data_IF_963790088236
#
_entry.id   IF_963790088236
#
_cell.length_a   1.000
_cell.length_b   1.000
_cell.length_c   1.000
_cell.angle_alpha   90.00
_cell.angle_beta   90.00
_cell.angle_gamma   90.00
#
_symmetry.space_group_name_H-M   'P 1'
#
loop_
_entity.id
_entity.type
_entity.pdbx_description
1 polymer ?
#
# COMPACT_ATOMS: atom_id res chain seq x y z
N UNK A 1 25.34 5.93 5.66
CA UNK A 1 24.75 5.30 4.51
C UNK A 1 23.74 4.45 4.69
N UNK A 2 22.94 3.69 3.79
CA UNK A 2 22.25 2.35 4.00
C UNK A 2 22.71 1.53 4.32
N UNK A 3 24.09 0.90 3.34
CA UNK A 3 24.80 -0.73 3.87
C UNK A 3 25.44 -0.39 5.07
N UNK A 4 25.82 0.08 5.60
CA UNK A 4 26.45 0.74 6.60
C UNK A 4 25.66 -0.04 8.16
N UNK A 5 24.35 0.59 8.17
CA UNK A 5 23.19 -0.81 9.09
C UNK A 5 22.90 -2.51 8.65
N UNK A 6 23.25 -2.61 6.98
CA UNK A 6 23.08 -3.97 6.57
C UNK A 6 24.50 -4.83 6.96
N UNK A 7 25.82 -3.95 7.16
CA UNK A 7 26.58 -4.82 7.94
C UNK A 7 26.27 -4.63 9.22
N UNK A 8 26.12 -4.03 10.25
CA UNK A 8 25.45 -4.46 11.29
C UNK A 8 24.83 -5.23 11.71
N UNK A 9 23.82 -5.67 11.22
CA UNK A 9 22.89 -6.51 11.34
C UNK A 9 23.64 -8.40 10.69
N UNK A 10 24.46 -7.89 9.63
CA UNK A 10 25.47 -8.97 9.27
C UNK A 10 26.24 -9.39 10.14
N UNK A 11 26.83 -8.81 11.10
CA UNK A 11 27.89 -9.22 12.05
C UNK A 11 26.78 -9.62 13.56
N UNK A 12 25.36 -8.98 13.88
CA UNK A 12 24.69 -9.16 14.91
C UNK A 12 24.13 -10.88 14.82
N UNK A 13 23.60 -10.62 13.37
CA UNK A 13 22.48 -11.70 13.09
C UNK A 13 23.36 -13.18 13.06
N UNK A 14 23.39 -14.06 13.23
CA UNK A 14 24.20 -14.94 12.33
C UNK A 14 23.55 -16.06 11.16
N UNK A 15 22.26 -16.22 11.35
CA UNK A 15 21.26 -16.44 9.97
C UNK A 15 21.65 -14.83 9.23
N UNK A 16 21.84 -14.21 9.33
CA UNK A 16 22.21 -13.43 8.38
C UNK A 16 23.55 -13.73 7.67
N UNK A 17 24.57 -14.08 8.33
CA UNK A 17 26.15 -14.25 8.14
C UNK A 17 26.24 -15.72 7.57
N UNK A 18 25.48 -16.56 7.74
CA UNK A 18 25.40 -17.94 7.22
C UNK A 18 24.33 -17.85 5.76
N UNK A 19 23.65 -16.79 5.45
CA UNK A 19 22.82 -16.30 4.12
C UNK A 19 21.77 -16.96 4.02
N UNK A 20 21.20 -17.53 5.30
CA UNK A 20 19.32 -18.00 5.99
C UNK A 20 18.47 -16.73 5.79
N UNK A 21 18.64 -15.57 5.95
CA UNK A 21 17.97 -14.35 5.54
C UNK A 21 18.67 -13.77 5.28
N UNK A 22 18.32 -12.95 3.99
CA UNK A 22 18.40 -11.61 3.26
C UNK A 22 18.18 -10.28 3.74
N UNK A 23 18.68 -9.33 3.62
CA UNK A 23 18.07 -8.27 3.86
C UNK A 23 18.30 -7.71 2.12
N UNK A 24 16.90 -7.41 1.95
CA UNK A 24 16.48 -6.89 0.71
C UNK A 24 16.49 -5.70 0.62
N UNK A 25 16.38 -4.75 1.11
CA UNK A 25 16.37 -2.99 1.49
C UNK A 25 16.82 -2.40 2.43
N UNK A 26 17.20 -1.32 2.28
CA UNK A 26 17.18 -0.49 3.82
C UNK A 26 17.23 0.87 3.51
N UNK A 27 16.01 1.72 4.07
CA UNK A 27 15.87 2.79 4.40
C UNK A 27 16.13 3.85 5.63
N UNK A 28 16.98 4.79 5.32
CA UNK A 28 17.66 5.63 6.85
C UNK A 28 17.30 6.95 6.61
N UNK A 29 17.20 7.20 7.68
CA UNK A 29 17.25 8.79 8.19
C UNK A 29 18.48 9.35 9.32
N UNK A 30 19.50 9.14 9.19
CA UNK A 30 20.90 8.99 9.94
C UNK A 30 20.57 10.00 11.38
N UNK A 31 20.68 8.64 12.11
CA UNK A 31 20.33 9.44 14.27
C UNK A 31 19.40 9.33 14.73
N UNK A 32 18.36 9.03 13.54
CA UNK A 32 16.60 9.51 13.71
C UNK A 32 16.06 7.65 13.59
N UNK A 33 15.98 7.58 12.75
CA UNK A 33 15.50 6.18 12.34
C UNK A 33 15.80 5.31 10.91
N UNK A 34 15.76 4.43 11.00
CA UNK A 34 16.14 3.18 9.86
C UNK A 34 14.59 2.18 9.52
N UNK A 35 14.74 1.84 8.35
CA UNK A 35 13.73 0.61 8.05
C UNK A 35 14.47 -0.46 6.98
N UNK A 36 14.96 -1.86 7.51
CA UNK A 36 15.56 -2.49 6.72
C UNK A 36 14.34 -3.68 6.96
N UNK A 37 14.29 -3.99 5.90
CA UNK A 37 13.76 -5.46 4.93
C UNK A 37 14.16 -6.93 4.69
N UNK A 38 13.46 -7.54 5.64
CA UNK A 38 14.37 -9.37 5.81
C UNK A 38 13.27 -10.49 5.17
N UNK A 39 14.26 -11.23 4.61
CA UNK A 39 13.30 -11.96 4.08
C UNK A 39 14.56 -13.82 4.24
N UNK A 40 13.21 -14.87 3.96
CA UNK A 40 13.95 -16.08 4.28
C UNK A 40 13.17 -17.02 3.32
N UNK A 41 13.77 -18.33 2.47
CA UNK A 41 13.20 -19.00 1.77
C UNK A 41 12.58 -20.51 2.76
N UNK A 42 13.01 -20.02 3.99
CA UNK A 42 12.94 -21.13 5.15
C UNK A 42 11.43 -20.55 5.52
N UNK A 43 10.33 -21.26 5.51
CA UNK A 43 9.31 -21.39 6.29
C UNK A 43 9.51 -21.33 7.91
N UNK A 44 10.73 -22.12 8.01
CA UNK A 44 10.11 -22.43 9.49
C UNK A 44 10.90 -21.35 10.48
N UNK A 45 11.90 -20.78 10.08
CA UNK A 45 12.82 -19.07 10.45
C UNK A 45 11.61 -17.92 9.97
N UNK A 46 11.71 -17.62 11.40
CA UNK A 46 10.83 -15.72 11.59
C UNK A 46 11.75 -15.21 11.59
N UNK A 47 12.03 -14.38 10.41
CA UNK A 47 13.29 -13.42 9.68
C UNK A 47 13.51 -12.58 10.55
N UNK A 48 12.23 -11.76 11.01
CA UNK A 48 11.80 -10.54 12.28
C UNK A 48 12.62 -11.05 13.38
N UNK A 49 11.76 -12.33 14.23
CA UNK A 49 12.50 -12.24 15.30
C UNK A 49 13.77 -13.07 15.23
N UNK A 50 14.22 -13.47 14.67
CA UNK A 50 15.93 -13.58 14.49
C UNK A 50 16.66 -12.48 14.55
N UNK A 51 16.20 -11.61 13.91
CA UNK A 51 16.92 -9.86 13.45
C UNK A 51 16.69 -9.03 14.77
N UNK A 52 15.39 -9.37 15.60
CA UNK A 52 15.34 -8.80 17.05
C UNK A 52 16.36 -9.29 18.15
N UNK A 53 16.10 -10.51 18.01
CA UNK A 53 16.76 -11.26 19.09
C UNK A 53 15.66 -11.62 20.09
N UNK A 54 16.65 -12.27 21.51
CA UNK A 54 15.92 -12.65 22.56
C UNK A 54 15.38 -11.45 23.19
N UNK A 55 14.53 -11.09 23.65
CA UNK A 55 14.21 -9.80 24.46
C UNK A 55 14.55 -8.23 23.42
N UNK A 56 15.26 -8.44 22.52
CA UNK A 56 15.60 -7.56 21.51
C UNK A 56 16.88 -7.33 21.71
N UNK A 57 17.50 -8.22 22.07
CA UNK A 57 19.27 -7.94 22.61
C UNK A 57 19.80 -7.92 21.24
N UNK A 58 19.90 -8.43 19.96
CA UNK A 58 20.28 -8.17 18.71
C UNK A 58 20.20 -6.56 17.74
N UNK A 59 18.34 -6.37 17.83
CA UNK A 59 18.26 -5.04 17.75
C UNK A 59 18.94 -4.11 18.39
N UNK A 60 18.77 -4.27 19.69
CA UNK A 60 19.78 -3.03 20.48
C UNK A 60 21.01 -2.95 20.46
N UNK A 61 21.64 -4.09 19.96
CA UNK A 61 23.19 -4.20 20.09
C UNK A 61 23.19 -2.84 18.92
N UNK A 62 22.59 -3.25 17.76
CA UNK A 62 23.06 -2.22 16.68
C UNK A 62 22.36 -0.79 16.74
N UNK A 63 20.92 -0.34 17.64
CA UNK A 63 20.56 0.58 18.08
C UNK A 63 21.92 1.05 18.77
N UNK A 64 22.67 0.46 19.47
CA UNK A 64 23.58 1.52 20.45
C UNK A 64 24.75 1.77 19.77
N UNK A 65 25.55 0.99 18.53
CA UNK A 65 26.15 1.17 17.60
C UNK A 65 26.18 2.25 17.14
N UNK A 66 24.32 2.64 16.40
CA UNK A 66 24.07 3.99 16.00
C UNK A 66 23.80 4.95 16.73
N UNK A 67 24.38 4.98 18.04
CA UNK A 67 23.68 5.83 19.31
C UNK A 67 22.67 6.31 19.10
N UNK A 68 21.51 5.10 19.13
CA UNK A 68 20.04 5.28 19.67
C UNK A 68 19.21 5.31 18.41
N UNK A 69 19.81 5.61 17.21
CA UNK A 69 18.88 5.25 15.98
C UNK A 69 17.58 4.12 16.38
N UNK A 70 16.30 4.26 15.69
CA UNK A 70 15.35 3.67 16.28
C UNK A 70 15.66 2.70 14.75
N UNK A 71 15.19 1.52 15.09
CA UNK A 71 15.23 0.92 13.73
C UNK A 71 13.75 -0.11 13.76
N UNK A 72 13.22 -0.01 12.47
CA UNK A 72 11.95 -1.12 12.22
C UNK A 72 12.62 -2.04 11.39
N UNK A 73 12.04 -3.41 11.97
CA UNK A 73 12.79 -4.39 10.86
C UNK A 73 11.46 -5.05 10.42
N UNK A 74 11.02 -5.10 9.06
CA UNK A 74 10.20 -5.22 8.01
C UNK A 74 10.16 -6.16 7.38
N UNK A 75 9.11 -7.63 7.21
CA UNK A 75 9.56 -8.45 6.04
C UNK A 75 9.05 -8.09 4.68
N UNK A 76 9.95 -8.66 4.24
CA UNK A 76 9.68 -8.08 2.74
C UNK A 76 8.84 -9.39 2.05
N UNK A 77 8.30 -8.97 1.25
CA UNK A 77 7.38 -9.78 0.15
C UNK A 77 7.50 -9.45 -1.04
N UNK A 78 7.30 -10.86 -2.19
CA UNK A 78 7.38 -10.84 -3.36
C UNK A 78 5.93 -9.95 -3.82
N UNK A 79 4.42 -9.80 -3.56
CA UNK A 79 3.72 -9.03 -3.27
C UNK A 79 3.92 -7.65 -3.00
N UNK A 80 3.92 -6.70 -4.08
CA UNK A 80 4.18 -5.71 -3.51
C UNK A 80 3.72 -4.78 -2.55
N UNK A 81 1.86 -5.34 -2.32
CA UNK A 81 1.09 -4.36 -1.75
C UNK A 81 0.97 -4.71 -0.44
N UNK A 82 1.39 -6.35 -0.31
CA UNK A 82 2.16 -6.52 1.02
C UNK A 82 3.00 -6.06 2.05
N UNK A 83 4.03 -5.80 0.87
CA UNK A 83 5.33 -5.26 1.57
C UNK A 83 5.24 -4.07 1.78
N UNK A 84 4.69 -3.56 0.97
CA UNK A 84 4.34 -1.66 1.35
C UNK A 84 3.50 -1.55 2.71
N UNK A 85 2.16 -2.65 2.77
CA UNK A 85 1.68 -2.63 4.15
C UNK A 85 2.41 -3.04 5.26
N UNK A 86 3.18 -3.97 5.27
CA UNK A 86 4.57 -4.38 6.48
C UNK A 86 5.30 -2.66 6.26
N UNK A 87 5.51 -2.65 5.10
CA UNK A 87 6.77 -1.02 5.61
C UNK A 87 5.88 0.16 6.24
N UNK A 88 4.69 0.51 6.16
CA UNK A 88 3.97 1.20 6.78
C UNK A 88 3.84 1.52 7.94
N UNK A 89 4.00 -0.16 8.49
CA UNK A 89 4.00 -0.62 10.16
C UNK A 89 4.29 0.54 10.84
N UNK A 90 3.82 1.16 12.13
CA UNK A 90 2.81 0.64 12.82
C UNK A 90 1.48 0.94 12.37
N UNK A 91 1.46 1.69 11.10
CA UNK A 91 -0.53 1.86 10.64
C UNK A 91 -0.62 0.59 10.00
N UNK A 92 -1.88 0.32 9.97
CA UNK A 92 -2.35 -0.98 9.71
C UNK A 92 -2.99 0.12 8.45
N UNK A 93 -3.41 -0.83 6.98
CA UNK A 93 -3.60 -0.44 5.86
C UNK A 93 -4.83 -1.15 5.55
N UNK A 94 -5.87 -0.26 5.19
CA UNK A 94 -7.50 -0.45 4.15
C UNK A 94 -7.17 -0.93 3.54
N UNK A 95 -6.93 -0.74 2.21
CA UNK A 95 -6.85 -0.58 0.79
C UNK A 95 -5.63 -0.08 0.27
N UNK A 96 -4.96 -0.64 -0.92
CA UNK A 96 -4.09 -0.59 -1.85
C UNK A 96 -4.45 -0.14 -3.34
N UNK A 97 -3.82 1.08 -3.98
CA UNK A 97 -4.29 0.75 -5.66
C UNK A 97 -2.80 1.25 -6.06
N UNK A 98 -2.49 -0.14 -6.57
CA UNK A 98 -0.92 0.27 -7.81
C UNK A 98 -1.23 0.86 -9.05
N UNK A 99 -0.34 1.38 -8.84
CA UNK A 99 -0.15 2.22 -10.37
C UNK A 99 1.05 2.09 -11.53
N UNK A 100 1.75 0.84 -11.56
CA UNK A 100 2.45 -0.28 -11.96
C UNK A 100 2.98 1.43 -13.56
N UNK A 101 2.74 1.64 -13.85
CA UNK A 101 3.07 2.73 -15.00
C UNK A 101 3.64 3.89 -14.38
N UNK A 102 3.16 4.06 -13.19
CA UNK A 102 3.60 5.49 -13.04
C UNK A 102 4.96 5.41 -11.40
N UNK A 103 5.36 3.66 -11.26
CA UNK A 103 5.53 3.53 -10.29
C UNK A 103 5.16 4.46 -8.78
N UNK A 104 3.93 4.35 -9.00
CA UNK A 104 2.77 5.08 -7.85
C UNK A 104 2.08 4.24 -6.85
N UNK A 105 1.75 4.23 -5.85
CA UNK A 105 0.60 3.60 -5.09
C UNK A 105 0.08 4.76 -4.24
N UNK A 106 -1.00 4.46 -4.58
CA UNK A 106 -2.08 5.04 -3.14
C UNK A 106 -2.61 4.00 -1.78
N UNK A 107 -2.27 4.77 -0.93
CA UNK A 107 -2.56 3.73 0.56
C UNK A 107 -3.55 4.14 1.14
N UNK A 108 -4.94 3.82 1.32
CA UNK A 108 -5.99 3.84 1.90
C UNK A 108 -5.83 3.27 3.56
N UNK A 109 -5.80 4.34 4.13
CA UNK A 109 -5.95 3.71 5.72
C UNK A 109 -7.01 4.76 6.49
N UNK A 110 -7.21 3.93 7.60
CA UNK A 110 -8.03 4.11 9.17
C UNK A 110 -8.05 5.71 9.21
N UNK A 111 -8.78 6.88 9.22
CA UNK A 111 -8.90 7.96 9.37
C UNK A 111 -7.72 8.65 11.00
N UNK A 112 -8.18 7.50 12.26
CA UNK A 112 -7.51 7.55 13.45
C UNK A 112 -5.85 7.25 13.19
N UNK A 113 -6.06 6.41 11.91
CA UNK A 113 -4.18 6.12 11.88
C UNK A 113 -3.15 7.67 10.94
N UNK A 114 -4.13 8.06 10.60
CA UNK A 114 -3.12 9.06 9.37
C UNK A 114 -1.94 9.37 10.35
N UNK A 115 -1.76 10.04 11.25
CA UNK A 115 -0.34 10.37 12.06
C UNK A 115 0.32 9.10 12.17
N UNK A 116 0.26 7.99 12.51
CA UNK A 116 0.82 6.90 12.52
C UNK A 116 1.02 6.65 11.17
N UNK A 117 0.69 6.54 10.00
CA UNK A 117 1.02 6.38 8.59
C UNK A 117 2.11 7.44 8.35
N UNK A 118 1.94 8.74 8.57
CA UNK A 118 2.50 10.04 8.07
C UNK A 118 3.87 9.75 8.95
N UNK A 119 3.32 9.32 10.27
CA UNK A 119 4.92 9.55 11.29
C UNK A 119 5.41 11.12 11.57
N UNK A 120 6.56 11.71 12.70
CA UNK A 120 6.56 12.96 12.96
C UNK A 120 7.28 13.20 11.56
N UNK A 121 7.11 14.72 11.08
CA UNK A 121 7.70 15.23 9.75
C UNK A 121 7.58 14.28 9.00
N UNK A 122 6.31 13.59 8.56
CA UNK A 122 6.46 12.56 7.00
C UNK A 122 7.80 11.57 7.17
N UNK A 123 8.23 11.40 8.04
CA UNK A 123 9.75 10.14 8.28
C UNK A 123 9.16 8.80 7.98
N UNK A 124 7.74 7.84 8.68
CA UNK A 124 7.09 6.96 8.54
C UNK A 124 7.28 6.26 6.83
N UNK A 125 6.18 7.27 6.49
CA UNK A 125 5.98 7.58 4.77
C UNK A 125 7.26 7.48 3.81
N UNK A 126 8.02 8.39 3.95
CA UNK A 126 9.55 8.44 3.43
C UNK A 126 10.42 7.11 4.02
N UNK A 127 10.38 6.73 4.97
CA UNK A 127 10.85 5.68 5.21
C UNK A 127 10.67 4.47 4.34
N UNK A 128 9.41 4.40 4.23
CA UNK A 128 8.68 3.22 3.67
C UNK A 128 8.68 3.30 2.28
N UNK A 129 8.67 4.62 1.62
CA UNK A 129 8.81 4.80 0.06
C UNK A 129 10.19 4.86 -0.47
N UNK A 130 11.27 5.08 0.77
CA UNK A 130 12.84 4.69 0.05
C UNK A 130 12.91 2.89 0.21
N UNK A 131 11.88 2.63 1.31
CA UNK A 131 12.55 1.01 1.26
C UNK A 131 11.72 0.50 0.32
N UNK A 132 10.38 0.29 -0.17
CA UNK A 132 9.83 0.01 -1.09
C UNK A 132 10.45 0.51 -2.50
N UNK A 133 10.78 1.61 -2.90
CA UNK A 133 11.26 2.20 -4.14
C UNK A 133 9.74 2.89 -5.00
N UNK A 134 9.08 2.81 -4.32
CA UNK A 134 7.75 3.25 -4.43
C UNK A 134 6.90 4.90 -4.34
N UNK A 135 7.01 5.72 -4.97
CA UNK A 135 5.76 6.39 -4.61
C UNK A 135 4.89 6.42 -3.63
N UNK A 136 4.76 6.72 -2.63
CA UNK A 136 3.30 6.43 -1.50
C UNK A 136 2.33 8.11 -0.94
N UNK A 137 1.32 7.84 -2.11
CA UNK A 137 0.53 9.13 -1.54
C UNK A 137 -0.51 7.67 -0.84
N UNK A 138 -0.71 8.80 0.97
CA UNK A 138 -1.70 8.36 1.96
C UNK A 138 -2.89 9.09 1.83
N UNK A 139 -4.19 7.73 1.86
CA UNK A 139 -5.21 8.67 1.88
C UNK A 139 -6.38 8.04 3.26
N UNK A 140 -7.04 8.75 3.70
CA UNK A 140 -7.80 8.19 4.52
C UNK A 140 -8.83 7.32 4.16
N UNK A 141 -9.81 6.87 4.99
CA UNK A 141 -11.08 6.25 4.46
C UNK A 141 -12.32 7.24 4.23
N UNK A 142 -12.20 8.44 4.61
CA UNK A 142 -13.19 9.25 4.37
C UNK A 142 -12.64 10.22 3.24
N UNK A 143 -11.53 10.31 3.08
CA UNK A 143 -11.35 10.93 1.91
C UNK A 143 -11.62 10.21 -0.09
N UNK A 144 -11.29 8.96 0.39
CA UNK A 144 -11.57 7.84 -0.58
C UNK A 144 -13.20 7.25 -1.00
N UNK A 145 -13.76 7.76 0.29
CA UNK A 145 -15.45 7.45 0.18
C UNK A 145 -15.87 8.87 -0.90
N UNK A 146 -15.25 9.87 -0.55
CA UNK A 146 -15.65 11.10 -0.37
C UNK A 146 -14.93 11.43 -2.46
N UNK A 147 -14.54 10.93 -2.56
CA UNK A 147 -13.51 10.77 -3.51
C UNK A 147 -14.30 9.81 -4.85
N UNK A 148 -14.94 8.68 -4.12
CA UNK A 148 -15.72 7.80 -5.21
C UNK A 148 -16.82 7.94 -4.94
N UNK A 149 -17.81 9.13 -4.27
CA UNK A 149 -19.16 9.66 -4.69
C UNK A 149 -19.00 10.78 -4.88
N UNK A 150 -18.07 11.61 -5.41
CA UNK A 150 -17.68 13.02 -6.53
C UNK A 150 -17.77 12.16 -7.74
N UNK A 151 -16.61 10.79 -8.16
CA UNK A 151 -16.74 10.37 -9.31
C UNK A 151 -17.56 9.42 -9.77
N UNK A 152 -18.44 9.11 -8.87
CA UNK A 152 -19.72 8.25 -9.66
C UNK A 152 -20.59 9.32 -9.96
N UNK A 153 -20.72 10.65 -9.27
CA UNK A 153 -21.82 11.87 -9.53
C UNK A 153 -21.64 12.13 -10.37
N UNK A 154 -19.98 12.78 -10.77
CA UNK A 154 -19.84 12.64 -12.12
C UNK A 154 -20.01 12.05 -13.26
N UNK A 155 -19.47 10.85 -13.19
CA UNK A 155 -20.03 9.38 -14.06
C UNK A 155 -21.56 9.52 -14.38
N UNK A 156 -22.12 9.30 -13.65
CA UNK A 156 -23.74 9.25 -13.69
C UNK A 156 -24.31 10.74 -14.20
N UNK A 157 -23.74 11.91 -14.23
CA UNK A 157 -24.02 12.75 -14.69
C UNK A 157 -23.82 13.25 -16.31
N UNK A 158 -22.79 12.71 -16.45
CA UNK A 158 -22.09 12.28 -17.90
C UNK A 158 -23.19 11.40 -18.42
N UNK A 159 -23.43 10.29 -18.10
CA UNK A 159 -24.36 9.34 -18.78
C UNK A 159 -25.79 9.74 -18.99
N UNK A 160 -26.12 10.60 -17.53
CA UNK A 160 -27.56 11.54 -17.69
C UNK A 160 -27.79 12.21 -19.22
N UNK A 161 -26.49 13.28 -19.19
CA UNK A 161 -26.50 14.36 -20.33
C UNK A 161 -26.23 13.52 -21.67
N UNK A 162 -25.26 12.86 -21.53
CA UNK A 162 -25.23 11.90 -23.58
C UNK A 162 -26.13 11.53 -24.00
N UNK A 163 -26.54 10.14 -22.76
CA UNK A 163 -27.76 9.33 -23.57
C UNK A 163 -29.00 9.97 -22.97
N UNK A 164 -29.36 11.24 -22.77
CA UNK A 164 -30.54 11.51 -22.38
C UNK A 164 -31.78 10.48 -21.74
N UNK A 165 -31.03 10.11 -20.53
CA UNK A 165 -31.78 8.93 -19.70
C UNK A 165 -32.19 9.94 -18.01
N UNK A 166 -32.73 9.38 -17.59
CA UNK A 166 -33.25 10.03 -15.93
C UNK A 166 -31.82 9.54 -15.30
N UNK A 167 -31.64 10.53 -14.08
CA UNK A 167 -30.83 10.54 -13.50
C UNK A 167 -30.37 8.69 -12.73
N UNK A 168 -31.64 7.92 -12.39
CA UNK A 168 -31.39 6.97 -11.60
C UNK A 168 -31.45 5.72 -12.53
N UNK A 169 -31.64 5.76 -13.87
CA UNK A 169 -30.56 4.75 -14.84
C UNK A 169 -29.46 5.47 -15.31
N UNK A 170 -29.01 6.03 -15.16
CA UNK A 170 -27.14 6.54 -15.38
C UNK A 170 -26.99 6.11 -13.92
N UNK A 171 -27.12 5.77 -12.96
CA UNK A 171 -26.85 5.45 -11.83
C UNK A 171 -26.44 4.20 -11.78
N UNK A 172 -27.61 3.37 -12.25
CA UNK A 172 -28.03 2.32 -12.14
C UNK A 172 -26.65 1.43 -13.35
N UNK A 173 -26.17 2.02 -14.91
CA UNK A 173 -25.53 1.90 -15.81
C UNK A 173 -24.11 2.20 -14.77
N UNK A 174 -23.69 3.19 -14.30
CA UNK A 174 -22.21 3.29 -13.34
C UNK A 174 -22.26 1.91 -12.06
N UNK A 175 -23.25 2.02 -11.76
CA UNK A 175 -23.44 0.65 -11.04
C UNK A 175 -22.97 -0.74 -11.18
N UNK A 176 -23.42 -1.11 -12.41
CA UNK A 176 -22.65 -2.10 -12.86
C UNK A 176 -21.75 -1.80 -13.67
N UNK A 177 -20.79 -0.94 -13.81
CA UNK A 177 -19.57 -0.64 -14.57
C UNK A 177 -19.09 -0.14 -15.67
N UNK A 178 -20.88 0.53 -15.97
CA UNK A 178 -20.48 1.27 -17.38
C UNK A 178 -20.37 2.76 -17.29
N UNK A 179 -19.47 2.97 -17.25
CA UNK A 179 -18.50 4.30 -16.85
C UNK A 179 -18.58 5.22 -17.97
N UNK A 180 -18.83 4.52 -19.33
CA UNK A 180 -18.62 5.81 -20.33
C UNK A 180 -19.61 5.18 -21.44
N UNK A 181 -19.95 6.17 -22.61
CA UNK A 181 -20.82 5.85 -23.76
C UNK A 181 -20.48 4.71 -24.35
N UNK A 182 -18.69 4.72 -24.57
CA UNK A 182 -18.06 3.66 -25.56
C UNK A 182 -18.40 2.42 -24.63
N UNK A 183 -18.25 2.21 -23.18
CA UNK A 183 -18.43 0.77 -22.85
C UNK A 183 -19.33 0.22 -23.23
N UNK A 184 -20.86 1.04 -22.94
CA UNK A 184 -22.02 0.93 -23.13
C UNK A 184 -22.38 0.71 -24.75
N UNK A 185 -21.70 1.44 -25.58
CA UNK A 185 -22.21 1.11 -27.00
C UNK A 185 -21.45 -0.30 -27.91
N UNK A 186 -20.58 -0.53 -27.18
CA UNK A 186 -19.67 -2.13 -27.29
C UNK A 186 -19.81 -3.54 -26.18
N UNK A 187 -21.06 -3.17 -26.04
CA UNK A 187 -21.83 -4.05 -24.90
C UNK A 187 -23.14 -4.77 -25.91
N UNK A 188 -23.25 -5.82 -25.54
CA UNK A 188 -24.65 -6.09 -26.13
C UNK A 188 -25.95 -6.12 -25.93
N UNK A 189 -27.13 -5.74 -25.99
CA UNK A 189 -28.43 -5.62 -25.70
C UNK A 189 -29.12 -6.58 -24.87
N UNK A 190 -28.93 -7.89 -24.75
CA UNK A 190 -28.92 -9.35 -23.91
C UNK A 190 -28.28 -8.40 -22.27
N UNK A 191 -26.95 -8.24 -22.88
CA UNK A 191 -26.52 -7.75 -21.06
C UNK A 191 -26.72 -6.67 -20.67
N UNK A 192 -26.87 -5.92 -21.32
CA UNK A 192 -27.69 -4.10 -20.70
C UNK A 192 -29.40 -4.85 -19.98
N UNK A 193 -30.14 -5.74 -20.91
CA UNK A 193 -31.39 -5.97 -20.32
C UNK A 193 -31.46 -6.87 -19.21
N UNK A 194 -30.48 -7.21 -18.70
CA UNK A 194 -29.80 -7.89 -17.26
C UNK A 194 -30.09 -6.78 -16.19
N UNK A 195 -29.94 -5.46 -16.61
CA UNK A 195 -29.69 -4.78 -15.73
C UNK A 195 -30.91 -4.66 -14.64
N UNK A 196 -31.29 -4.92 -13.46
CA UNK A 196 -32.06 -4.49 -12.90
C UNK A 196 -33.02 -3.54 -13.24
N UNK A 197 -34.14 -3.58 -13.54
CA UNK A 197 -34.56 -2.53 -14.08
C UNK A 197 -34.51 -1.66 -15.48
N UNK A 198 -33.78 -2.36 -16.09
CA UNK A 198 -34.31 -2.44 -17.74
C UNK A 198 -35.11 -2.96 -18.17
N UNK A 199 -36.06 -2.89 -19.70
CA UNK A 199 -36.03 -3.56 -20.42
C UNK A 199 -35.87 -3.03 -21.76
N UNK A 200 -36.76 -4.38 -22.49
CA UNK A 200 -36.44 -4.29 -24.43
C UNK A 200 -36.53 -2.72 -24.61
N UNK A 201 -37.20 -2.30 -24.31
CA UNK A 201 -37.93 -0.44 -24.47
C UNK A 201 -36.54 -0.05 -23.97
N UNK A 202 -35.73 0.46 -23.13
CA UNK A 202 -34.69 1.49 -21.90
C UNK A 202 -33.44 0.44 -23.00
N UNK A 203 -33.70 -0.35 -23.28
CA UNK A 203 -31.75 -0.99 -23.49
C UNK A 203 -31.93 -1.16 -24.63
#
# INVERSE_FOLDING_TARGET
HPQFLAKLFFQEVPEIFEGVIEVKSVARDPGSRAKISVHTEDSTIDPVGACVGMRGSRVQAVVNELQGEKIDIVTWSDNQATFLANALAPAEVSKIFLYEEKNKVEVVIPDEQLSLAIGRKGQNVKLASNLTNLEIDILTEEEESERRQIEFKEKSSLLTEVLDVEDVIAQLLVTEGYVSVDSIASETLENIEKIEGFDNDLA
#
